data_IF_073358938964
#
_entry.id   IF_073358938964
#
_cell.length_a   1.000
_cell.length_b   1.000
_cell.length_c   1.000
_cell.angle_alpha   90.00
_cell.angle_beta   90.00
_cell.angle_gamma   90.00
#
_symmetry.space_group_name_H-M   'P 1'
#
loop_
_entity.id
_entity.type
_entity.pdbx_description
1 polymer ?
#
# COMPACT_ATOMS: atom_id res chain seq x y z
N UNK A 1 19.96 -56.79 29.83
CA UNK A 1 18.65 -57.90 30.10
C UNK A 1 17.60 -56.40 30.47
N UNK A 2 16.73 -56.65 29.40
CA UNK A 2 15.08 -55.75 29.31
C UNK A 2 14.55 -55.51 30.52
N UNK A 3 14.09 -54.15 30.85
CA UNK A 3 12.91 -53.23 31.21
C UNK A 3 12.45 -52.11 30.30
N UNK A 4 11.55 -52.67 28.97
CA UNK A 4 10.63 -51.89 28.64
C UNK A 4 9.01 -51.70 29.62
N UNK A 5 8.67 -50.61 29.92
CA UNK A 5 7.40 -50.22 30.68
C UNK A 5 6.73 -48.96 29.90
N UNK A 6 5.69 -48.91 29.17
CA UNK A 6 4.53 -48.12 28.38
C UNK A 6 4.12 -47.73 29.93
N UNK A 7 3.46 -46.39 29.41
CA UNK A 7 2.21 -45.78 29.49
C UNK A 7 2.75 -44.75 30.08
N UNK A 8 1.40 -43.31 29.57
CA UNK A 8 0.52 -42.50 29.59
C UNK A 8 0.86 -41.33 28.63
N UNK A 9 -0.34 -41.27 28.24
CA UNK A 9 -0.83 -40.69 27.23
C UNK A 9 -1.66 -39.73 28.02
N UNK A 10 -2.54 -38.01 28.06
CA UNK A 10 -3.00 -37.03 28.41
C UNK A 10 -2.18 -36.01 29.38
N UNK A 11 -2.39 -34.96 29.01
CA UNK A 11 -3.29 -33.43 28.32
C UNK A 11 -1.96 -32.65 27.89
N UNK A 12 -2.32 -32.11 26.82
CA UNK A 12 -3.37 -31.33 25.86
C UNK A 12 -3.90 -30.32 26.93
N UNK A 13 -3.11 -28.98 26.79
CA UNK A 13 -3.49 -28.09 26.53
C UNK A 13 -2.71 -26.36 27.52
N UNK A 14 -2.88 -25.43 26.77
CA UNK A 14 -2.41 -23.97 26.89
C UNK A 14 -0.92 -23.89 27.01
N UNK A 15 0.33 -23.10 26.44
CA UNK A 15 -0.12 -22.34 25.81
C UNK A 15 0.35 -22.19 24.09
N UNK A 16 -0.80 -22.52 23.49
CA UNK A 16 -0.76 -22.39 22.07
C UNK A 16 -0.02 -20.28 21.94
N UNK A 17 1.16 -20.77 21.67
CA UNK A 17 1.91 -19.23 21.09
C UNK A 17 0.92 -18.70 20.41
N UNK A 18 0.39 -17.27 21.14
CA UNK A 18 -0.43 -16.59 20.19
C UNK A 18 0.42 -16.14 18.91
N UNK A 19 0.08 -17.04 17.85
CA UNK A 19 1.01 -16.57 16.39
C UNK A 19 0.57 -15.20 16.17
N UNK A 20 0.95 -14.20 16.52
CA UNK A 20 0.13 -12.79 15.87
C UNK A 20 0.60 -12.15 14.79
N UNK A 21 1.33 -13.64 13.64
CA UNK A 21 1.41 -13.47 12.59
C UNK A 21 0.21 -14.51 11.57
N UNK A 22 -0.95 -14.40 12.41
CA UNK A 22 -2.12 -15.11 11.49
C UNK A 22 -2.14 -13.90 10.00
N UNK A 23 -1.38 -14.38 9.10
CA UNK A 23 -1.20 -13.17 7.75
C UNK A 23 -3.07 -13.33 7.60
N UNK A 24 -3.08 -12.54 7.50
CA UNK A 24 -4.74 -11.69 7.14
C UNK A 24 -5.39 -12.10 5.55
N UNK A 25 -5.84 -12.71 5.61
CA UNK A 25 -6.44 -13.56 4.64
C UNK A 25 -6.92 -12.47 3.43
N UNK A 26 -5.46 -12.64 2.56
CA UNK A 26 -5.41 -11.48 2.07
C UNK A 26 -7.14 -10.98 0.77
N UNK A 27 -7.28 -12.19 0.45
CA UNK A 27 -8.88 -11.98 -0.15
C UNK A 27 -9.85 -11.35 0.54
N UNK A 28 -9.68 -11.29 1.79
CA UNK A 28 -10.34 -10.33 2.76
C UNK A 28 -10.21 -9.15 2.98
N UNK A 29 -8.98 -8.40 2.33
CA UNK A 29 -8.71 -7.25 3.13
C UNK A 29 -9.71 -6.19 2.52
N UNK A 30 -9.81 -5.03 2.70
CA UNK A 30 -10.42 -3.88 2.33
C UNK A 30 -12.63 -4.47 2.13
N UNK A 31 -12.60 -5.03 2.72
CA UNK A 31 -14.25 -5.49 2.94
C UNK A 31 -14.18 -4.95 4.29
N UNK A 32 -15.60 -4.78 4.73
CA UNK A 32 -16.42 -4.28 5.75
C UNK A 32 -17.01 -3.29 6.02
N UNK A 33 -16.97 -2.32 6.80
CA UNK A 33 -17.52 -0.98 7.10
C UNK A 33 -17.08 -1.07 8.19
N UNK A 34 -17.09 0.88 8.60
CA UNK A 34 -16.46 1.12 9.85
C UNK A 34 -15.69 0.32 10.58
N UNK A 35 -16.13 0.09 11.63
CA UNK A 35 -15.31 -0.97 13.08
C UNK A 35 -15.28 -3.00 12.32
N UNK A 36 -16.06 -2.57 11.39
CA UNK A 36 -15.78 -4.30 11.36
C UNK A 36 -14.33 -4.32 9.75
N UNK A 37 -14.22 -2.95 9.06
CA UNK A 37 -13.61 -2.50 8.17
C UNK A 37 -12.02 -3.25 8.26
N UNK A 38 -11.85 -4.12 7.43
CA UNK A 38 -10.29 -5.15 7.24
C UNK A 38 -9.34 -3.94 6.53
N UNK A 39 -8.74 -3.15 7.40
CA UNK A 39 -7.47 -2.46 6.94
C UNK A 39 -6.59 -3.44 5.82
N UNK A 40 -6.59 -2.97 5.35
CA UNK A 40 -5.21 -3.41 3.94
C UNK A 40 -3.80 -2.95 3.91
N UNK A 41 -3.70 -2.24 4.66
CA UNK A 41 -2.03 -1.18 5.45
C UNK A 41 -2.11 -0.79 6.59
N UNK A 42 -2.03 -1.89 7.28
CA UNK A 42 -2.20 -2.23 8.81
C UNK A 42 -0.80 -1.24 10.02
N UNK A 43 0.08 -0.90 9.17
CA UNK A 43 0.66 0.02 9.77
C UNK A 43 1.91 0.94 8.46
N UNK A 44 1.02 2.25 8.39
CA UNK A 44 1.93 2.69 6.81
C UNK A 44 3.63 3.30 7.21
N UNK A 45 4.14 2.93 8.40
CA UNK A 45 5.71 3.20 8.76
C UNK A 45 6.24 1.86 8.25
N UNK A 46 5.61 0.65 7.95
CA UNK A 46 6.40 -0.72 7.29
C UNK A 46 6.42 -0.20 6.25
N UNK A 47 5.59 0.80 5.36
CA UNK A 47 5.84 0.54 3.68
C UNK A 47 6.65 0.68 3.26
N UNK A 48 6.96 -0.31 2.45
CA UNK A 48 8.22 -0.02 0.95
C UNK A 48 8.00 0.53 0.47
N UNK A 49 8.86 0.94 -0.47
CA UNK A 49 9.18 1.74 -1.70
C UNK A 49 8.33 1.01 -2.20
N UNK A 50 7.85 1.63 -3.51
CA UNK A 50 7.27 1.08 -5.12
C UNK A 50 8.53 0.55 -5.71
N UNK A 51 8.46 -0.67 -6.80
CA UNK A 51 9.40 -0.96 -7.80
C UNK A 51 9.03 -0.02 -9.13
N UNK A 52 9.82 0.32 -9.05
CA UNK A 52 9.97 1.30 -10.53
C UNK A 52 9.56 0.21 -12.10
N UNK A 53 8.52 -0.43 -11.69
CA UNK A 53 8.37 -0.61 -12.97
C UNK A 53 7.28 -0.05 -13.83
N UNK A 54 7.48 0.89 -15.05
CA UNK A 54 6.57 2.09 -15.51
C UNK A 54 5.17 1.46 -16.11
N UNK A 55 4.62 -0.06 -16.50
CA UNK A 55 2.96 -0.47 -16.66
C UNK A 55 2.47 -0.26 -15.41
N UNK A 56 3.54 -0.92 -14.30
CA UNK A 56 2.66 -0.72 -13.10
C UNK A 56 2.46 0.33 -12.72
N UNK A 57 3.41 1.48 -12.43
CA UNK A 57 3.32 2.94 -12.36
C UNK A 57 2.07 3.58 -13.09
N UNK A 58 2.37 2.87 -14.04
CA UNK A 58 1.56 4.33 -14.86
C UNK A 58 -0.14 3.62 -14.86
N UNK A 59 -0.14 2.44 -14.87
CA UNK A 59 -1.57 1.94 -14.20
C UNK A 59 -2.07 3.07 -12.86
N UNK A 60 -1.62 3.43 -12.29
CA UNK A 60 -1.89 3.99 -10.89
C UNK A 60 -1.88 5.95 -10.76
N UNK A 61 -1.64 6.26 -12.09
CA UNK A 61 -1.92 7.47 -11.74
C UNK A 61 -2.70 7.89 -12.91
N UNK A 62 -3.16 9.36 -13.02
CA UNK A 62 -4.44 9.98 -13.53
C UNK A 62 -3.60 9.83 -14.99
N UNK A 63 -4.56 9.82 -15.81
CA UNK A 63 -4.83 10.01 -17.40
C UNK A 63 -3.86 11.28 -17.40
N UNK A 64 -2.73 11.14 -18.85
CA UNK A 64 -1.71 12.26 -19.27
C UNK A 64 -2.75 13.34 -19.58
N UNK A 65 -1.88 14.69 -19.92
CA UNK A 65 -2.23 15.65 -20.07
C UNK A 65 -2.66 15.44 -21.57
N UNK A 66 -3.70 16.72 -22.20
CA UNK A 66 -4.19 16.48 -23.95
C UNK A 66 -3.01 16.93 -24.71
N UNK A 67 -2.80 15.56 -25.60
CA UNK A 67 -1.60 15.78 -26.46
C UNK A 67 -0.97 15.03 -26.36
N UNK A 68 -0.50 14.52 -24.68
CA UNK A 68 1.08 14.21 -23.79
C UNK A 68 0.59 12.59 -23.82
N UNK A 69 1.88 11.85 -23.85
CA UNK A 69 1.69 10.14 -23.17
C UNK A 69 2.88 10.42 -22.15
N UNK A 70 2.53 9.21 -21.13
CA UNK A 70 4.00 9.02 -20.25
C UNK A 70 4.89 7.88 -21.03
N UNK A 71 6.34 8.39 -20.45
CA UNK A 71 7.41 7.73 -21.16
C UNK A 71 8.30 6.96 -20.31
N UNK A 72 8.28 5.54 -20.56
CA UNK A 72 9.16 5.04 -19.85
C UNK A 72 10.80 5.12 -19.96
N UNK A 73 11.24 5.53 -20.70
CA UNK A 73 12.36 6.52 -20.59
C UNK A 73 12.63 7.94 -19.76
N UNK A 74 11.81 8.38 -19.67
CA UNK A 74 11.50 8.99 -18.42
C UNK A 74 10.91 8.62 -17.11
N UNK A 75 10.98 7.55 -16.47
CA UNK A 75 10.50 7.14 -14.87
C UNK A 75 11.54 7.55 -14.19
N UNK A 76 12.44 7.39 -14.26
CA UNK A 76 14.00 7.85 -13.09
C UNK A 76 13.50 8.87 -13.02
N UNK A 77 13.75 9.79 -14.60
CA UNK A 77 13.53 11.51 -13.91
C UNK A 77 12.73 11.68 -13.31
N UNK A 78 11.42 11.41 -13.59
CA UNK A 78 9.74 11.11 -13.10
C UNK A 78 10.12 11.23 -11.34
N UNK A 79 10.76 10.42 -10.67
CA UNK A 79 11.07 10.35 -9.33
C UNK A 79 12.00 10.84 -9.30
N UNK A 80 12.97 11.15 -9.73
CA UNK A 80 14.11 12.29 -9.12
C UNK A 80 13.67 14.23 -8.86
N UNK A 81 12.69 14.07 -9.97
CA UNK A 81 11.60 15.52 -10.18
C UNK A 81 10.68 15.90 -8.73
N UNK A 82 10.43 14.71 -8.02
CA UNK A 82 9.67 14.73 -6.61
C UNK A 82 10.96 15.25 -5.51
N UNK A 83 12.10 14.94 -5.84
CA UNK A 83 13.11 16.13 -4.71
C UNK A 83 12.99 15.17 -3.57
N UNK A 84 12.77 16.05 -2.17
CA UNK A 84 13.10 15.56 -1.24
C UNK A 84 12.06 14.82 -0.78
N UNK A 85 10.70 14.76 -1.62
CA UNK A 85 9.43 14.05 -1.06
C UNK A 85 9.76 12.62 -1.55
N UNK A 86 11.16 12.32 -2.63
CA UNK A 86 11.09 10.81 -3.14
C UNK A 86 10.67 9.44 -1.95
N UNK A 87 11.41 9.85 -1.15
CA UNK A 87 10.82 8.40 -0.16
C UNK A 87 9.38 7.98 -0.08
N UNK A 88 9.02 8.75 0.63
CA UNK A 88 7.35 8.99 1.19
C UNK A 88 6.61 9.44 0.05
N UNK A 89 7.02 9.78 -1.12
CA UNK A 89 6.17 9.41 -2.83
C UNK A 89 5.89 8.00 -3.00
N UNK A 90 7.33 7.26 -3.26
CA UNK A 90 7.47 6.02 -3.48
C UNK A 90 6.39 5.16 -3.25
N UNK A 91 6.66 5.15 -1.40
CA UNK A 91 5.71 4.88 -0.58
C UNK A 91 4.52 4.77 -0.53
N UNK A 92 3.51 6.24 -0.85
CA UNK A 92 2.62 6.23 -1.12
C UNK A 92 1.74 5.71 -2.57
N UNK A 93 3.02 5.65 -3.61
CA UNK A 93 2.70 4.72 -4.14
C UNK A 93 2.65 3.19 -4.18
N UNK A 94 3.23 2.49 -3.59
CA UNK A 94 3.38 1.35 -3.28
C UNK A 94 1.85 0.92 -2.23
N UNK A 95 1.21 2.09 -1.71
CA UNK A 95 -0.40 1.80 -0.64
C UNK A 95 -0.71 2.02 -1.96
N UNK A 96 -1.19 2.98 -3.01
CA UNK A 96 -1.78 3.18 -3.40
C UNK A 96 -2.00 2.11 -4.91
N UNK A 97 -0.82 0.96 -4.80
CA UNK A 97 -1.06 -0.22 -5.71
C UNK A 97 -1.79 -1.06 -5.09
N UNK A 98 -1.28 -0.98 -3.40
CA UNK A 98 -1.95 -2.60 -2.84
C UNK A 98 -3.69 -2.34 -2.40
N UNK A 99 -3.42 -1.03 -2.27
CA UNK A 99 -4.91 -0.85 -1.85
C UNK A 99 -5.90 -0.97 -3.18
N UNK A 100 -5.81 -0.59 -4.44
CA UNK A 100 -6.12 -0.88 -5.87
C UNK A 100 -6.47 -2.37 -5.88
N UNK A 101 -5.40 -2.86 -5.66
CA UNK A 101 -5.44 -4.21 -6.03
C UNK A 101 -6.45 -5.17 -4.56
N UNK A 102 -6.54 -4.89 -3.86
CA UNK A 102 -8.15 -4.35 -2.74
C UNK A 102 -9.03 -4.59 -2.92
N UNK A 103 -9.13 -3.40 -4.26
CA UNK A 103 -10.62 -2.87 -4.46
C UNK A 103 -11.00 -4.36 -5.69
N UNK A 104 -10.22 -4.99 -6.05
CA UNK A 104 -10.64 -6.38 -7.16
C UNK A 104 -11.13 -7.50 -5.90
N UNK A 105 -11.13 -7.30 -4.30
CA UNK A 105 -11.63 -8.22 -4.01
C UNK A 105 -13.04 -8.59 -4.03
N UNK A 106 -13.68 -9.39 -3.84
CA UNK A 106 -15.13 -10.21 -3.39
C UNK A 106 -15.69 -9.25 -2.64
N UNK A 107 -16.64 -8.63 -2.20
CA UNK A 107 -17.21 -7.66 -1.29
C UNK A 107 -16.27 -6.42 -1.07
N UNK A 108 -15.13 -6.10 -1.80
CA UNK A 108 -14.20 -4.48 -1.10
C UNK A 108 -15.10 -3.29 -1.19
N UNK A 109 -15.15 -3.04 -0.04
CA UNK A 109 -15.49 -1.38 0.17
C UNK A 109 -14.92 -0.56 -0.37
N UNK A 110 -15.01 0.24 -1.38
CA UNK A 110 -14.22 1.16 -2.25
C UNK A 110 -14.22 2.44 -1.73
N UNK A 111 -15.00 2.76 -0.83
CA UNK A 111 -15.03 3.75 -0.10
C UNK A 111 -14.25 3.92 0.79
N UNK A 112 -14.15 3.12 1.86
CA UNK A 112 -13.50 2.43 3.24
C UNK A 112 -11.92 2.47 2.50
N UNK A 113 -11.69 1.89 1.27
CA UNK A 113 -10.31 1.74 0.94
C UNK A 113 -9.79 3.22 0.10
N UNK A 114 -10.61 3.47 -0.21
CA UNK A 114 -10.52 5.34 -0.69
C UNK A 114 -9.93 6.52 0.70
N UNK A 115 -10.72 5.72 1.84
CA UNK A 115 -10.47 7.05 3.24
C UNK A 115 -9.03 6.73 3.49
N UNK A 116 -8.69 5.04 3.50
CA UNK A 116 -7.68 4.15 4.16
C UNK A 116 -6.18 4.49 3.12
N UNK A 117 -6.78 4.73 1.96
CA UNK A 117 -5.59 5.76 1.19
C UNK A 117 -4.96 6.98 2.07
N UNK A 118 -5.80 8.05 1.81
CA UNK A 118 -6.50 9.27 2.23
C UNK A 118 -5.34 9.36 3.76
N UNK A 119 -5.39 8.54 4.88
CA UNK A 119 -4.91 8.19 6.34
C UNK A 119 -3.48 7.77 5.94
N UNK A 120 -3.36 6.86 4.99
CA UNK A 120 -1.90 6.33 4.66
C UNK A 120 -1.14 7.84 4.24
N UNK A 121 -1.57 8.80 3.31
CA UNK A 121 -0.91 9.63 2.64
C UNK A 121 -0.48 10.56 4.00
N UNK A 122 -1.57 11.00 4.71
CA UNK A 122 -1.18 11.80 6.00
C UNK A 122 -0.19 11.12 7.02
N UNK A 123 -0.31 10.00 7.03
CA UNK A 123 1.02 8.94 8.24
C UNK A 123 2.13 8.90 7.42
N UNK A 124 1.95 9.62 5.95
CA UNK A 124 3.10 9.69 5.25
C UNK A 124 4.14 10.91 5.10
N UNK A 125 3.29 11.59 5.95
CA UNK A 125 3.86 13.21 6.27
C UNK A 125 3.47 14.16 4.95
N UNK A 126 2.67 13.79 4.12
CA UNK A 126 1.59 14.83 3.43
C UNK A 126 1.14 15.59 3.71
N UNK A 127 1.05 17.41 3.35
CA UNK A 127 0.62 17.87 3.78
C UNK A 127 -1.02 18.13 3.08
N UNK A 128 -1.96 18.30 4.28
CA UNK A 128 -3.40 18.75 3.12
C UNK A 128 -3.23 19.76 2.22
N UNK A 129 -3.46 19.34 1.25
CA UNK A 129 -4.11 19.94 -0.10
C UNK A 129 -4.06 19.83 -1.26
N UNK A 130 -3.89 20.99 -2.12
CA UNK A 130 -4.22 20.02 -3.73
C UNK A 130 -2.85 20.59 -4.51
N UNK A 131 -2.74 20.04 -6.06
CA UNK A 131 -1.34 20.14 -6.13
C UNK A 131 -0.84 22.14 -6.60
N UNK A 132 -1.36 22.96 -5.91
CA UNK A 132 -0.92 24.18 -5.79
C UNK A 132 -0.08 24.13 -4.16
N UNK A 133 -0.32 23.18 -3.31
CA UNK A 133 -0.41 23.20 -1.78
C UNK A 133 1.43 22.81 -2.09
N UNK A 134 2.28 23.35 -1.38
CA UNK A 134 4.08 23.18 -1.64
C UNK A 134 3.62 21.49 -0.50
N UNK A 135 4.42 20.34 -0.37
CA UNK A 135 4.80 19.48 0.50
C UNK A 135 3.42 18.59 0.19
N UNK A 136 1.92 18.78 -0.26
CA UNK A 136 1.00 17.87 -0.22
C UNK A 136 0.77 17.27 -1.49
N UNK A 137 0.57 15.61 -1.13
CA UNK A 137 0.45 14.50 -2.59
C UNK A 137 0.11 14.87 -3.57
N UNK A 138 -0.99 15.56 -3.99
CA UNK A 138 -1.09 15.80 -5.45
C UNK A 138 0.09 17.21 -5.66
N UNK A 139 0.70 17.80 -5.00
CA UNK A 139 1.56 18.68 -5.36
C UNK A 139 2.81 17.92 -6.37
N UNK A 140 3.15 16.77 -5.44
CA UNK A 140 4.62 15.87 -6.13
C UNK A 140 3.89 14.88 -6.96
N UNK A 141 2.47 14.49 -7.23
CA UNK A 141 2.35 13.77 -8.15
C UNK A 141 2.26 14.73 -9.19
N UNK A 142 1.17 15.95 -8.65
CA UNK A 142 1.46 16.71 -10.44
C UNK A 142 3.09 16.97 -10.87
N UNK A 143 4.24 16.92 -9.90
CA UNK A 143 5.89 16.84 -10.53
C UNK A 143 5.72 15.90 -11.17
N UNK A 144 5.70 14.78 -10.88
CA UNK A 144 5.75 13.53 -10.97
C UNK A 144 5.54 13.28 -12.83
N UNK A 145 4.41 13.50 -12.81
CA UNK A 145 3.51 13.44 -14.00
C UNK A 145 3.99 14.12 -15.13
N UNK A 146 4.14 15.39 -14.64
CA UNK A 146 4.85 16.47 -15.35
C UNK A 146 5.65 15.89 -16.23
N UNK A 147 7.14 15.68 -15.18
CA UNK A 147 8.46 15.08 -15.46
C UNK A 147 7.84 13.79 -16.53
N UNK A 148 6.98 12.92 -16.43
CA UNK A 148 6.97 11.55 -16.89
C UNK A 148 6.18 11.99 -18.47
N UNK A 149 5.53 13.03 -18.78
CA UNK A 149 4.78 13.65 -19.89
C UNK A 149 6.45 13.72 -20.76
N UNK A 150 5.86 13.19 -22.41
CA UNK A 150 6.67 13.62 -23.30
C UNK A 150 5.62 14.14 -24.49
#
# INVERSE_FOLDING_TARGET
MKKIILGAIVALFALLSCDQNSKADPTKLGTGEGNAYVKVIKDPAKLTVVARNFEDIKALLPPASAGKTYQDSKLDAAFTATGTDLDKFSKALAAKQTLEAAKKNAGANVAEIDKELIEVIKALGFTDGDAAQAGSFNNVLKKFTDALEG
#
